data_IF_965851070893
#
_entry.id   IF_965851070893
#
_cell.length_a   1.000
_cell.length_b   1.000
_cell.length_c   1.000
_cell.angle_alpha   90.00
_cell.angle_beta   90.00
_cell.angle_gamma   90.00
#
_symmetry.space_group_name_H-M   'P 1'
#
loop_
_entity.id
_entity.type
_entity.pdbx_description
1 polymer ?
#
# COMPACT_ATOMS: atom_id res chain seq x y z
N UNK A 1 2.41 -16.22 8.60
CA UNK A 1 2.38 -16.39 10.04
C UNK A 1 4.00 -15.28 10.05
N UNK A 2 3.62 -14.14 10.76
CA UNK A 2 4.21 -13.34 10.90
C UNK A 2 5.59 -13.44 11.98
N UNK A 3 6.70 -12.71 11.57
CA UNK A 3 7.62 -12.95 12.96
C UNK A 3 8.83 -11.82 13.23
N UNK A 4 9.27 -11.80 14.31
CA UNK A 4 10.20 -10.82 14.35
C UNK A 4 11.36 -10.81 15.84
N UNK A 5 12.50 -10.29 15.62
CA UNK A 5 13.17 -10.91 16.52
C UNK A 5 13.21 -10.05 18.01
N UNK A 6 13.58 -11.76 19.06
CA UNK A 6 12.61 -11.21 20.40
C UNK A 6 13.41 -10.49 21.26
N UNK A 7 14.60 -9.85 20.32
CA UNK A 7 15.51 -8.71 20.73
C UNK A 7 14.74 -7.26 20.37
N UNK A 8 14.38 -7.10 19.51
CA UNK A 8 13.42 -6.12 19.30
C UNK A 8 11.62 -6.26 19.53
N UNK A 9 11.51 -7.31 19.58
CA UNK A 9 9.95 -7.56 20.50
C UNK A 9 9.56 -6.96 21.77
N UNK A 10 11.01 -7.20 22.41
CA UNK A 10 10.85 -7.04 24.01
C UNK A 10 11.22 -5.08 24.27
N UNK A 11 12.09 -4.83 23.36
CA UNK A 11 12.04 -3.14 23.45
C UNK A 11 11.03 -2.83 23.08
N UNK A 12 10.58 -2.82 22.12
CA UNK A 12 9.10 -2.55 21.96
C UNK A 12 7.94 -2.90 23.19
N UNK A 13 8.02 -3.49 23.58
CA UNK A 13 7.24 -3.96 24.94
C UNK A 13 7.63 -2.92 26.17
N UNK A 14 8.61 -2.61 26.23
CA UNK A 14 9.27 -1.90 27.47
C UNK A 14 9.22 -0.10 26.96
N UNK A 15 10.08 0.07 26.57
CA UNK A 15 10.42 1.55 25.85
C UNK A 15 9.00 1.79 24.41
N UNK A 16 8.52 1.31 23.91
CA UNK A 16 7.60 1.51 22.85
C UNK A 16 8.05 1.63 21.52
N UNK A 17 7.19 2.71 20.54
CA UNK A 17 7.93 3.57 19.54
C UNK A 17 7.02 4.43 19.02
N UNK A 18 7.72 5.25 18.32
CA UNK A 18 6.81 6.36 17.89
C UNK A 18 6.39 6.34 16.20
N UNK A 19 7.41 5.04 16.00
CA UNK A 19 7.01 5.21 14.59
C UNK A 19 6.25 3.44 13.78
N UNK A 20 6.22 3.11 15.14
CA UNK A 20 5.39 1.40 14.76
C UNK A 20 4.79 1.48 15.71
N UNK A 21 3.26 0.87 15.37
CA UNK A 21 2.16 0.49 16.56
C UNK A 21 2.35 -0.54 17.03
N UNK A 22 2.94 -0.19 18.31
CA UNK A 22 3.41 -1.59 19.25
C UNK A 22 2.11 -3.03 19.74
N UNK A 23 1.41 -2.23 19.53
CA UNK A 23 -0.28 -3.09 19.88
C UNK A 23 -0.48 -3.66 18.72
N UNK A 24 -0.35 -3.33 17.77
CA UNK A 24 -0.13 -4.08 16.24
C UNK A 24 0.75 -5.19 16.06
N UNK A 25 2.04 -4.75 16.83
CA UNK A 25 3.26 -5.79 16.33
C UNK A 25 2.95 -6.97 18.08
N UNK A 26 2.79 -6.78 18.81
CA UNK A 26 2.69 -7.38 19.97
C UNK A 26 1.58 -8.48 20.05
N UNK A 27 0.33 -7.97 19.04
CA UNK A 27 -0.84 -8.86 18.48
C UNK A 27 -0.62 -9.73 17.30
N UNK A 28 0.59 -9.33 16.42
CA UNK A 28 0.23 -10.13 14.80
C UNK A 28 1.61 -10.65 15.19
N UNK A 29 2.74 -10.40 15.90
CA UNK A 29 3.84 -10.54 15.19
C UNK A 29 4.49 -12.22 16.32
N UNK A 30 5.15 -13.37 15.98
CA UNK A 30 5.70 -14.15 17.01
C UNK A 30 6.89 -13.66 17.05
N UNK A 31 7.87 -13.53 18.64
CA UNK A 31 8.92 -13.58 18.39
C UNK A 31 9.99 -14.57 18.43
N UNK A 32 11.21 -14.56 17.44
CA UNK A 32 12.11 -15.79 17.62
C UNK A 32 13.29 -15.05 17.97
N UNK A 33 14.37 -16.17 18.08
CA UNK A 33 15.42 -15.76 19.08
C UNK A 33 16.79 -15.34 17.76
N UNK A 34 16.76 -16.16 16.42
CA UNK A 34 17.43 -15.57 15.72
C UNK A 34 16.44 -15.43 14.51
N UNK A 35 16.41 -14.40 13.85
CA UNK A 35 15.36 -14.31 13.11
C UNK A 35 16.13 -14.70 11.46
N UNK A 36 17.32 -14.42 11.47
CA UNK A 36 18.26 -14.82 10.41
C UNK A 36 18.38 -16.09 10.05
N UNK A 37 18.32 -17.22 11.08
CA UNK A 37 18.31 -18.57 11.19
C UNK A 37 16.70 -18.77 10.62
N UNK A 38 16.08 -18.69 11.15
CA UNK A 38 14.34 -18.71 10.66
C UNK A 38 14.58 -18.32 9.44
N UNK A 39 14.87 -17.38 8.53
CA UNK A 39 14.94 -16.49 6.88
C UNK A 39 15.81 -17.54 6.23
N UNK A 40 17.20 -18.41 6.80
CA UNK A 40 17.88 -19.19 6.12
C UNK A 40 17.11 -20.86 5.93
N UNK A 41 16.31 -21.27 6.97
CA UNK A 41 15.74 -22.27 7.07
C UNK A 41 14.39 -22.18 6.26
N UNK A 42 13.86 -21.35 5.82
CA UNK A 42 12.37 -20.72 5.22
C UNK A 42 12.70 -20.47 4.38
N UNK A 43 13.97 -19.52 3.32
CA UNK A 43 14.02 -19.11 2.16
C UNK A 43 13.04 -19.06 1.08
N UNK A 44 12.60 -20.07 1.05
CA UNK A 44 11.65 -20.77 -0.23
C UNK A 44 10.47 -20.30 0.63
N UNK A 45 9.84 -20.00 1.65
CA UNK A 45 8.39 -19.88 2.15
C UNK A 45 8.18 -18.32 2.39
N UNK A 46 9.65 -17.39 2.07
CA UNK A 46 9.56 -16.06 2.61
C UNK A 46 8.58 -15.13 2.04
N UNK A 47 7.42 -14.86 1.81
CA UNK A 47 6.74 -13.98 1.43
C UNK A 47 6.68 -12.41 1.16
N UNK A 48 7.39 -11.40 2.23
CA UNK A 48 7.42 -10.24 2.65
C UNK A 48 8.58 -10.24 3.33
N UNK A 49 9.73 -9.60 3.66
CA UNK A 49 10.42 -8.41 4.68
C UNK A 49 10.19 -7.60 4.88
N UNK A 50 9.61 -7.09 6.14
CA UNK A 50 9.44 -6.12 6.47
C UNK A 50 10.69 -4.86 7.55
N UNK A 51 11.27 -4.02 7.04
CA UNK A 51 12.62 -3.43 7.79
C UNK A 51 11.99 -2.47 7.89
N UNK A 52 12.05 -2.06 9.57
CA UNK A 52 12.05 -0.69 9.78
C UNK A 52 12.91 0.50 10.10
N UNK A 53 12.94 1.60 9.96
CA UNK A 53 14.07 2.62 10.24
C UNK A 53 13.58 3.79 10.97
N UNK A 54 14.60 3.75 12.20
CA UNK A 54 14.16 5.15 13.18
C UNK A 54 14.55 5.98 12.70
N UNK A 55 15.57 5.95 11.58
CA UNK A 55 16.33 7.29 11.18
C UNK A 55 15.84 7.03 9.40
N UNK A 56 15.46 8.23 9.02
CA UNK A 56 15.39 8.40 7.60
C UNK A 56 16.66 8.24 6.74
N UNK A 57 17.55 8.73 7.35
CA UNK A 57 18.67 9.23 6.55
C UNK A 57 19.53 7.27 6.24
N UNK A 58 19.21 6.24 7.31
CA UNK A 58 19.34 5.23 7.22
C UNK A 58 18.34 4.20 6.04
N UNK A 59 17.31 4.71 5.72
CA UNK A 59 16.40 4.27 5.23
C UNK A 59 16.36 4.92 3.90
N UNK A 60 17.10 5.98 3.33
CA UNK A 60 16.87 6.19 2.51
C UNK A 60 18.24 5.24 1.33
N UNK A 61 19.58 5.21 2.46
CA UNK A 61 20.51 4.22 1.78
C UNK A 61 20.58 3.39 1.68
N UNK A 62 19.31 2.77 2.48
CA UNK A 62 19.24 1.05 2.38
C UNK A 62 18.48 0.91 1.06
N UNK A 63 17.29 1.79 0.72
CA UNK A 63 16.60 1.58 -0.40
C UNK A 63 17.18 1.81 -2.02
N UNK A 64 18.26 2.94 -1.71
CA UNK A 64 19.26 2.73 -2.98
C UNK A 64 19.71 1.57 -3.07
N UNK A 65 20.34 0.74 -2.29
CA UNK A 65 20.83 -0.50 -1.97
C UNK A 65 20.10 -1.45 -2.33
N UNK A 66 18.83 -1.84 -1.86
CA UNK A 66 17.59 -2.82 -1.86
C UNK A 66 17.40 -2.60 -3.53
N UNK A 67 16.57 -1.18 -4.36
CA UNK A 67 16.51 -0.80 -5.27
C UNK A 67 17.73 -1.87 -6.39
N UNK A 68 18.45 -1.74 -6.31
CA UNK A 68 19.35 -2.50 -7.29
C UNK A 68 19.84 -3.96 -7.10
N UNK A 69 18.80 -4.46 -6.17
CA UNK A 69 18.86 -6.11 -6.55
C UNK A 69 18.00 -6.63 -6.77
N UNK A 70 18.52 -8.02 -8.34
CA UNK A 70 17.89 -8.19 -8.59
C UNK A 70 17.05 -9.12 -8.20
N UNK A 71 15.34 -9.55 -8.79
CA UNK A 71 15.07 -10.12 -8.72
C UNK A 71 13.67 -10.21 -7.23
N UNK A 72 13.75 -8.89 -6.99
CA UNK A 72 12.92 -8.01 -5.84
C UNK A 72 12.41 -7.04 -6.16
N UNK A 73 10.89 -6.94 -5.40
CA UNK A 73 10.39 -6.01 -5.13
C UNK A 73 10.42 -4.92 -3.89
N UNK A 74 10.82 -3.67 -4.12
CA UNK A 74 10.95 -2.67 -3.14
C UNK A 74 10.24 -1.40 -2.66
N UNK A 75 9.24 -1.67 -2.59
CA UNK A 75 8.42 -0.83 -1.56
C UNK A 75 8.29 -0.18 -0.46
N UNK A 76 7.29 0.55 0.06
CA UNK A 76 6.86 1.62 1.27
C UNK A 76 5.75 1.42 1.84
N UNK A 77 5.15 1.11 2.59
CA UNK A 77 3.80 2.02 3.15
C UNK A 77 3.90 3.10 4.17
N UNK A 78 4.62 3.09 5.12
CA UNK A 78 4.98 3.90 5.95
C UNK A 78 6.71 4.49 5.44
N UNK A 79 6.54 5.95 5.82
CA UNK A 79 7.52 6.84 5.96
C UNK A 79 9.03 5.77 6.85
N UNK A 80 8.93 5.13 7.39
CA UNK A 80 9.94 4.42 8.26
C UNK A 80 10.00 2.93 7.72
N UNK A 81 9.56 2.60 6.96
CA UNK A 81 9.88 1.13 6.43
C UNK A 81 10.06 1.08 5.53
N UNK A 82 11.10 -0.38 5.08
CA UNK A 82 10.97 -0.95 3.53
C UNK A 82 10.60 -2.03 3.64
N UNK A 83 9.57 -2.74 2.11
CA UNK A 83 8.98 -3.66 2.13
C UNK A 83 10.08 -4.39 0.75
N UNK A 84 10.30 -5.48 1.11
CA UNK A 84 10.57 -6.82 0.19
C UNK A 84 10.22 -7.60 -0.25
N UNK A 85 9.46 -7.78 -1.00
CA UNK A 85 8.79 -9.12 -1.85
C UNK A 85 9.80 -9.50 -2.93
N UNK A 86 9.12 -10.70 -3.00
CA UNK A 86 9.67 -11.10 -4.63
C UNK A 86 9.00 -10.64 -5.80
N UNK A 87 9.79 -10.65 -7.36
CA UNK A 87 9.45 -9.86 -8.21
C UNK A 87 7.86 -10.16 -8.78
N UNK A 88 7.16 -10.66 -8.33
CA UNK A 88 5.61 -10.79 -8.52
C UNK A 88 4.54 -10.00 -7.34
N UNK A 89 5.28 -9.58 -6.49
CA UNK A 89 4.91 -9.08 -5.16
C UNK A 89 4.01 -7.52 -5.97
N UNK A 90 3.12 -7.64 -6.09
CA UNK A 90 2.56 -5.74 -6.27
C UNK A 90 1.01 -6.36 -5.74
N UNK A 91 0.40 -4.98 -5.31
CA UNK A 91 -1.11 -5.10 -5.18
C UNK A 91 -1.88 -4.84 -6.51
N UNK A 92 -1.30 -4.34 -7.44
CA UNK A 92 -1.90 -4.73 -8.76
C UNK A 92 -2.08 -5.70 -9.25
N UNK A 93 -0.74 -7.27 -9.22
CA UNK A 93 -0.89 -7.68 -9.55
C UNK A 93 -1.86 -9.28 -8.88
N UNK A 94 -1.95 -8.83 -7.20
CA UNK A 94 -2.99 -9.82 -6.46
C UNK A 94 -3.98 -9.35 -7.29
N UNK A 95 -4.53 -7.87 -7.36
CA UNK A 95 -5.46 -7.57 -8.01
C UNK A 95 -6.53 -7.78 -9.31
N UNK A 96 -5.09 -8.23 -10.35
CA UNK A 96 -5.71 -9.06 -11.73
C UNK A 96 -5.56 -10.36 -11.63
N UNK A 97 -5.15 -10.55 -10.22
CA UNK A 97 -5.46 -12.45 -9.97
C UNK A 97 -6.92 -12.25 -9.59
N UNK A 98 -6.84 -11.71 -8.73
CA UNK A 98 -8.38 -11.62 -7.93
C UNK A 98 -9.82 -11.69 -9.34
N UNK A 99 -9.64 -10.52 -10.28
CA UNK A 99 -10.02 -10.24 -11.24
C UNK A 99 -10.26 -11.14 -12.20
N UNK A 100 -9.49 -11.69 -12.90
CA UNK A 100 -9.36 -13.18 -13.32
C UNK A 100 -10.00 -14.20 -12.85
N UNK A 101 -9.78 -14.45 -11.97
CA UNK A 101 -10.75 -15.28 -11.37
C UNK A 101 -12.12 -15.39 -11.57
N UNK A 102 -12.51 -13.86 -11.50
CA UNK A 102 -14.23 -13.44 -11.28
C UNK A 102 -14.75 -13.12 -12.85
N UNK A 103 -13.73 -12.96 -13.67
CA UNK A 103 -14.14 -12.88 -14.88
C UNK A 103 -14.13 -11.59 -15.38
N UNK A 104 -13.00 -10.63 -14.36
CA UNK A 104 -13.36 -9.22 -15.13
C UNK A 104 -11.72 -8.81 -15.09
N UNK A 105 -12.09 -7.58 -15.82
CA UNK A 105 -10.88 -6.79 -15.87
C UNK A 105 -10.22 -6.31 -15.10
N UNK A 106 -8.82 -5.73 -15.13
CA UNK A 106 -8.47 -4.62 -14.16
C UNK A 106 -9.24 -2.53 -14.51
N UNK A 107 -9.54 -2.55 -16.12
CA UNK A 107 -10.08 -1.79 -16.39
C UNK A 107 -11.79 -1.62 -16.04
N UNK A 108 -12.39 -2.98 -15.08
CA UNK A 108 -13.62 -2.96 -14.61
C UNK A 108 -13.46 -2.35 -13.00
N UNK A 109 -12.39 -1.85 -12.71
CA UNK A 109 -12.11 -2.00 -10.93
C UNK A 109 -11.71 -0.22 -10.74
N UNK A 110 -12.46 0.30 -9.53
CA UNK A 110 -11.74 1.46 -8.67
C UNK A 110 -11.26 1.38 -8.13
N UNK A 111 -9.96 1.73 -7.62
CA UNK A 111 -8.79 1.63 -6.63
C UNK A 111 -8.76 3.04 -5.93
N UNK A 112 -8.34 2.52 -4.50
CA UNK A 112 -7.63 3.41 -3.45
C UNK A 112 -6.74 3.20 -3.23
N UNK A 113 -5.43 4.48 -3.05
CA UNK A 113 -4.78 4.15 -2.38
C UNK A 113 -3.80 5.95 -1.75
N UNK A 114 -3.36 5.28 -1.06
CA UNK A 114 -2.02 6.58 0.09
C UNK A 114 -0.54 6.51 -0.64
N UNK A 115 -0.16 5.06 -0.43
CA UNK A 115 1.44 5.23 -0.28
C UNK A 115 2.19 4.64 -1.75
N UNK A 116 3.75 4.51 -1.72
CA UNK A 116 3.83 3.94 -2.42
C UNK A 116 3.88 2.43 -3.44
N UNK A 117 3.10 1.57 -2.13
CA UNK A 117 2.46 0.09 -2.65
C UNK A 117 1.78 -0.16 -3.51
N UNK A 118 0.75 1.41 -3.85
CA UNK A 118 -0.50 1.49 -4.20
C UNK A 118 -0.37 2.20 -5.54
N UNK A 119 1.35 2.25 -5.81
CA UNK A 119 1.40 2.99 -7.12
C UNK A 119 0.95 2.06 -8.39
N UNK A 120 1.54 1.06 -8.21
CA UNK A 120 0.76 0.40 -9.74
C UNK A 120 -0.52 -0.13 -9.88
N UNK A 121 -1.25 -0.15 -8.67
CA UNK A 121 -2.55 -0.76 -8.67
C UNK A 121 -3.59 0.62 -9.30
N UNK A 122 -3.18 2.51 -8.68
CA UNK A 122 -3.71 2.98 -8.84
C UNK A 122 -3.24 3.06 -10.66
N UNK A 123 -2.27 2.88 -11.34
CA UNK A 123 -2.02 3.08 -12.65
C UNK A 123 -2.56 2.14 -13.43
N UNK A 124 -2.84 1.14 -13.07
CA UNK A 124 -3.14 -0.32 -14.09
C UNK A 124 -5.04 -0.57 -13.91
N UNK A 125 -5.30 -0.53 -12.67
CA UNK A 125 -6.90 -0.30 -12.97
C UNK A 125 -7.56 0.98 -14.01
N UNK A 126 -8.97 0.93 -13.90
CA UNK A 126 -9.42 1.82 -14.57
C UNK A 126 -10.12 2.78 -13.84
N UNK A 127 -10.13 2.96 -12.83
CA UNK A 127 -10.26 4.43 -11.98
C UNK A 127 -9.45 4.14 -10.80
N UNK A 128 -8.39 4.71 -10.53
CA UNK A 128 -7.42 5.08 -9.59
C UNK A 128 -7.62 6.45 -8.74
N UNK A 129 -8.00 6.05 -7.26
CA UNK A 129 -8.26 7.00 -6.68
C UNK A 129 -7.33 7.35 -5.74
N UNK A 130 -6.49 7.94 -5.32
CA UNK A 130 -5.66 9.04 -4.19
C UNK A 130 -6.36 9.53 -3.29
N UNK A 131 -6.12 9.11 -2.08
CA UNK A 131 -6.66 9.75 -0.43
C UNK A 131 -5.62 10.71 -0.41
N UNK A 132 -6.65 11.96 -0.34
CA UNK A 132 -6.42 13.38 -0.02
C UNK A 132 -4.76 13.19 0.84
N UNK A 133 -4.56 12.44 2.20
CA UNK A 133 -3.33 12.40 2.74
C UNK A 133 -2.13 11.43 2.14
N UNK A 134 -2.42 11.23 0.70
CA UNK A 134 -1.19 10.44 -0.15
C UNK A 134 -0.30 11.41 -0.32
N UNK A 135 1.19 11.31 -0.69
CA UNK A 135 2.15 11.80 -1.36
C UNK A 135 1.74 12.72 -2.68
N UNK A 136 2.87 13.67 -2.95
CA UNK A 136 1.86 14.18 -4.71
C UNK A 136 2.45 13.51 -5.99
N UNK A 137 3.41 12.52 -5.59
CA UNK A 137 3.65 11.39 -6.83
C UNK A 137 2.40 10.75 -6.67
N UNK A 138 1.63 10.10 -5.48
CA UNK A 138 0.60 8.85 -5.72
C UNK A 138 -0.57 10.43 -6.23
N UNK A 139 -0.66 11.60 -5.92
CA UNK A 139 -1.73 11.95 -5.93
C UNK A 139 -1.80 12.31 -7.69
N UNK A 140 -0.66 12.55 -8.21
CA UNK A 140 -0.51 12.73 -9.80
C UNK A 140 -0.69 11.52 -10.76
N UNK A 141 -0.56 10.28 -10.66
CA UNK A 141 -0.61 8.93 -10.59
C UNK A 141 -2.18 8.37 -10.64
N UNK A 142 -2.95 9.12 -10.17
CA UNK A 142 -4.08 8.37 -10.09
C UNK A 142 -5.01 9.62 -10.66
N UNK A 143 -6.27 9.22 -11.42
CA UNK A 143 -7.28 9.70 -12.16
C UNK A 143 -8.17 10.80 -11.21
N UNK A 144 -8.24 10.63 -9.94
CA UNK A 144 -8.92 11.03 -8.59
C UNK A 144 -8.36 11.77 -7.85
N UNK A 145 -8.37 12.26 -7.18
CA UNK A 145 -7.65 12.59 -5.36
C UNK A 145 -9.47 13.14 -5.03
N UNK A 146 -9.48 12.26 -3.74
CA UNK A 146 -10.72 12.11 -3.05
C UNK A 146 -9.84 13.11 -1.27
N UNK A 147 -10.92 13.50 -0.60
CA UNK A 147 -10.36 13.52 0.81
C UNK A 147 -9.47 12.64 1.28
N UNK A 148 -9.27 13.01 2.86
CA UNK A 148 -8.15 12.04 3.20
C UNK A 148 -8.81 10.83 3.97
N UNK A 149 -7.95 10.39 4.98
CA UNK A 149 -8.76 8.67 5.23
C UNK A 149 -9.72 9.27 6.53
N UNK A 150 -8.92 10.13 7.55
CA UNK A 150 -10.14 10.69 8.58
C UNK A 150 -11.24 11.24 8.13
N UNK A 151 -11.61 12.15 7.00
CA UNK A 151 -12.53 12.42 6.54
C UNK A 151 -13.27 11.35 5.68
N UNK A 152 -12.92 10.58 5.58
CA UNK A 152 -13.50 9.18 4.77
C UNK A 152 -13.59 8.46 3.69
N UNK A 153 -12.31 9.23 3.06
CA UNK A 153 -12.43 9.83 1.51
C UNK A 153 -12.72 8.59 0.25
N UNK A 154 -12.89 7.13 0.85
CA UNK A 154 -13.02 6.35 0.29
C UNK A 154 -14.78 5.91 0.12
N UNK A 155 -15.43 6.49 1.60
CA UNK A 155 -17.03 6.78 1.23
C UNK A 155 -17.68 7.95 0.97
N UNK A 156 -16.84 9.04 0.70
CA UNK A 156 -16.85 10.20 0.02
C UNK A 156 -17.09 9.94 -1.46
N UNK A 157 -16.16 9.50 -1.76
CA UNK A 157 -15.88 9.35 -2.89
C UNK A 157 -17.17 7.86 -3.97
N UNK A 158 -16.79 7.28 -2.94
CA UNK A 158 -18.40 6.40 -3.72
C UNK A 158 -19.52 6.83 -3.56
N UNK A 159 -20.12 7.63 -2.42
CA UNK A 159 -21.04 8.23 -2.51
C UNK A 159 -21.22 9.21 -3.50
N UNK A 160 -20.39 9.90 -3.98
CA UNK A 160 -20.62 11.10 -4.76
C UNK A 160 -20.38 10.97 -5.98
N UNK A 161 -19.92 10.10 -6.42
CA UNK A 161 -19.57 9.31 -8.06
C UNK A 161 -20.28 8.18 -8.42
N UNK A 162 -20.63 7.64 -7.44
CA UNK A 162 -21.19 6.11 -7.86
C UNK A 162 -22.62 6.11 -7.18
N UNK A 163 -22.94 7.41 -6.55
CA UNK A 163 -24.86 7.20 -5.69
C UNK A 163 -25.08 8.45 -6.22
N UNK A 164 -24.55 9.46 -6.77
CA UNK A 164 -24.64 10.93 -7.14
C UNK A 164 -24.84 11.91 -6.07
N UNK A 165 -25.09 11.17 -4.84
CA UNK A 165 -24.94 11.75 -3.58
C UNK A 165 -24.85 13.44 -3.78
N UNK A 166 -25.28 14.77 -3.30
CA UNK A 166 -24.83 16.15 -3.30
C UNK A 166 -24.13 16.57 -2.02
N UNK A 167 -22.80 16.11 -1.74
CA UNK A 167 -22.28 16.65 -0.45
C UNK A 167 -21.55 17.68 -1.42
N UNK A 168 -21.02 18.51 -0.35
CA UNK A 168 -21.08 20.11 -0.60
C UNK A 168 -19.40 20.26 -0.45
N UNK A 169 -18.95 19.47 -1.47
CA UNK A 169 -17.12 19.75 -1.24
C UNK A 169 -16.99 19.97 -2.58
N UNK A 170 -15.81 20.70 -2.96
CA UNK A 170 -15.23 21.50 -4.02
C UNK A 170 -14.25 20.66 -4.50
N UNK A 171 -14.78 19.68 -5.89
CA UNK A 171 -14.13 19.37 -6.42
C UNK A 171 -13.16 20.12 -7.65
N UNK A 172 -11.82 19.88 -7.48
CA UNK A 172 -10.90 20.69 -8.11
C UNK A 172 -10.74 20.15 -9.91
N UNK A 173 -11.25 18.95 -10.18
CA UNK A 173 -11.55 18.75 -11.86
C UNK A 173 -12.64 17.75 -11.53
N UNK A 174 -13.66 18.22 -13.26
CA UNK A 174 -14.87 17.26 -13.07
C UNK A 174 -14.39 16.11 -13.03
N UNK A 175 -14.23 14.98 -11.55
CA UNK A 175 -14.35 13.99 -11.80
C UNK A 175 -15.57 13.18 -12.80
N UNK A 176 -16.69 13.76 -12.87
CA UNK A 176 -18.23 12.97 -13.51
C UNK A 176 -17.55 12.70 -14.99
N UNK A 177 -17.13 13.62 -15.57
CA UNK A 177 -16.53 13.40 -17.03
C UNK A 177 -15.21 12.21 -17.76
N UNK A 178 -14.26 11.78 -16.68
CA UNK A 178 -13.38 10.75 -16.50
C UNK A 178 -13.98 9.37 -15.91
N UNK A 179 -14.58 9.56 -14.66
CA UNK A 179 -16.08 8.68 -14.68
C UNK A 179 -16.81 8.39 -15.71
N UNK A 180 -17.28 8.88 -16.41
CA UNK A 180 -18.50 8.81 -17.48
C UNK A 180 -17.48 8.15 -18.51
N UNK A 181 -16.11 8.22 -18.60
CA UNK A 181 -15.56 8.09 -19.79
C UNK A 181 -15.20 6.55 -19.58
N UNK A 182 -14.83 6.28 -17.94
CA UNK A 182 -14.40 4.47 -17.45
C UNK A 182 -16.19 4.27 -17.39
N UNK A 183 -17.07 4.55 -16.97
CA UNK A 183 -18.02 3.82 -17.25
C UNK A 183 -18.68 3.47 -18.48
N UNK A 184 -18.14 4.48 -19.56
CA UNK A 184 -18.63 4.07 -21.32
C UNK A 184 -17.65 2.86 -21.31
N UNK A 185 -16.64 2.44 -20.88
CA UNK A 185 -15.10 1.94 -21.35
C UNK A 185 -15.97 -0.01 -21.15
N UNK A 186 -16.46 0.37 -20.07
CA UNK A 186 -16.91 -0.90 -19.70
C UNK A 186 -18.59 -1.77 -20.01
N UNK A 187 -18.57 -1.49 -21.46
CA UNK A 187 -20.05 -2.00 -22.28
C UNK A 187 -19.39 -2.29 -23.15
#
# INVERSE_FOLDING_TARGET
KAYIARSVYEDLAENGSDFMSVKYVMRTRTPVDDIYELMREHKNAIENINVHFPEQTARIHMWERFAKLPRMTVTSSTHHNIEIGGVTTSKARALAEICGKLGLELSHVMAFGDSPNDLAMLEECGFGVAMGNATEDIKTAADFVTITNEEEGVAYTVRTLLFHEKDGAPARVSPRERLRAWLRRGK
#
